data_IF_161267402598
#
_entry.id   IF_161267402598
#
_cell.length_a   1.000
_cell.length_b   1.000
_cell.length_c   1.000
_cell.angle_alpha   90.00
_cell.angle_beta   90.00
_cell.angle_gamma   90.00
#
_symmetry.space_group_name_H-M   'P 1'
#
loop_
_entity.id
_entity.type
_entity.pdbx_description
1 polymer ?
#
# COMPACT_ATOMS: atom_id res chain seq x y z
N UNK A 1 -6.67 -11.30 -13.14
CA UNK A 1 -5.97 -10.22 -13.06
C UNK A 1 -6.97 -8.84 -13.21
N UNK A 2 -7.17 -8.05 -12.28
CA UNK A 2 -8.01 -6.64 -13.02
C UNK A 2 -6.85 -5.96 -12.59
N UNK A 3 -6.08 -5.16 -13.92
CA UNK A 3 -5.33 -3.68 -14.12
C UNK A 3 -5.87 -3.18 -13.37
N UNK A 4 -5.22 -2.67 -11.92
CA UNK A 4 -5.31 -1.32 -11.91
C UNK A 4 -4.32 -0.21 -11.66
N UNK A 5 -4.56 0.57 -12.88
CA UNK A 5 -2.91 1.39 -13.01
C UNK A 5 -2.53 2.28 -12.15
N UNK A 6 -1.00 1.86 -12.25
CA UNK A 6 -0.51 2.94 -11.47
C UNK A 6 -0.77 4.42 -10.96
N UNK A 7 -0.68 4.86 -9.74
CA UNK A 7 -0.83 6.59 -9.43
C UNK A 7 0.39 6.80 -9.28
N UNK A 8 0.73 8.13 -9.20
CA UNK A 8 1.47 9.04 -9.20
C UNK A 8 1.19 9.82 -7.85
N UNK A 9 2.21 9.81 -6.81
CA UNK A 9 1.74 10.85 -5.78
C UNK A 9 2.46 11.62 -5.70
N UNK A 10 2.08 12.92 -5.15
CA UNK A 10 2.39 14.21 -4.89
C UNK A 10 3.75 14.36 -4.50
N UNK A 11 5.01 15.23 -4.59
CA UNK A 11 6.26 15.38 -3.70
C UNK A 11 5.77 16.77 -2.62
N UNK A 12 5.00 16.37 -1.63
CA UNK A 12 5.08 17.65 -1.51
C UNK A 12 4.66 17.16 0.26
N UNK A 13 4.61 18.24 1.32
CA UNK A 13 3.52 17.95 1.94
C UNK A 13 3.87 16.83 3.21
N UNK A 14 4.92 15.72 3.49
CA UNK A 14 5.10 14.93 3.91
C UNK A 14 4.93 13.50 3.35
N UNK A 15 3.98 13.79 1.90
CA UNK A 15 4.42 12.20 1.06
C UNK A 15 2.83 11.94 1.38
N UNK A 16 2.27 11.76 -0.02
CA UNK A 16 1.09 11.06 -0.01
C UNK A 16 0.50 9.36 -0.46
N UNK A 17 1.14 8.41 0.05
CA UNK A 17 1.40 7.05 -0.47
C UNK A 17 -0.25 6.62 0.41
N UNK A 18 -0.32 7.10 1.51
CA UNK A 18 -1.62 6.46 2.02
C UNK A 18 -3.17 7.30 1.27
N UNK A 19 -2.64 8.45 0.77
CA UNK A 19 -3.91 8.50 -0.14
C UNK A 19 -3.75 8.14 -1.45
N UNK A 20 -2.78 8.13 -2.10
CA UNK A 20 -2.49 7.24 -3.15
C UNK A 20 -3.28 5.80 -3.38
N UNK A 21 -2.29 5.40 -2.68
CA UNK A 21 -2.98 4.26 -2.13
C UNK A 21 -4.39 3.45 -1.89
N UNK A 22 -5.09 4.63 -1.28
CA UNK A 22 -6.43 4.70 -0.90
C UNK A 22 -6.93 5.10 -2.27
N UNK A 23 -7.00 5.69 -3.29
CA UNK A 23 -7.37 6.50 -4.31
C UNK A 23 -7.22 5.02 -5.46
N UNK A 24 -6.04 4.80 -5.47
CA UNK A 24 -5.63 3.62 -6.45
C UNK A 24 -6.81 2.13 -6.11
N UNK A 25 -7.13 2.03 -4.69
CA UNK A 25 -7.57 1.04 -4.17
C UNK A 25 -9.16 1.25 -4.63
N UNK A 26 -9.59 2.69 -4.37
CA UNK A 26 -11.44 2.76 -4.48
C UNK A 26 -11.65 3.14 -6.01
N UNK A 27 -10.79 3.47 -6.93
CA UNK A 27 -11.27 3.06 -8.20
C UNK A 27 -11.17 1.54 -8.88
N UNK A 28 -10.86 0.48 -7.92
CA UNK A 28 -11.34 -0.62 -8.45
C UNK A 28 -12.84 -0.89 -8.24
N UNK A 29 -13.37 0.06 -7.16
CA UNK A 29 -14.82 -0.11 -6.99
C UNK A 29 -15.35 1.65 -7.81
N UNK A 30 -15.27 1.90 -8.53
CA UNK A 30 -15.64 2.97 -9.26
C UNK A 30 -15.62 4.29 -8.38
N UNK A 31 -14.70 4.28 -7.39
CA UNK A 31 -14.42 5.88 -6.70
C UNK A 31 -13.60 6.54 -8.12
N UNK A 32 -13.77 8.01 -7.65
CA UNK A 32 -13.34 9.27 -7.78
C UNK A 32 -13.00 10.28 -6.89
N UNK A 33 -11.31 10.52 -6.47
CA UNK A 33 -11.22 11.00 -5.96
C UNK A 33 -9.56 11.69 -6.33
N UNK A 34 -9.24 13.02 -5.24
CA UNK A 34 -7.88 14.03 -5.85
C UNK A 34 -7.15 13.33 -4.28
N UNK A 35 -5.90 13.40 -4.31
CA UNK A 35 -5.12 13.45 -3.00
C UNK A 35 -5.22 14.44 -2.24
N UNK A 36 -5.71 15.31 -2.50
CA UNK A 36 -6.05 16.49 -1.59
C UNK A 36 -7.14 16.31 -0.80
N UNK A 37 -8.47 15.71 -1.77
CA UNK A 37 -9.69 15.05 -0.69
C UNK A 37 -9.25 14.22 0.09
N UNK A 38 -8.59 12.81 -0.56
CA UNK A 38 -8.28 11.69 0.20
C UNK A 38 -7.42 11.85 1.85
N UNK A 39 -6.47 13.36 1.40
CA UNK A 39 -6.25 14.17 2.84
C UNK A 39 -7.12 14.13 3.74
N UNK A 40 -7.98 15.66 3.27
CA UNK A 40 -9.03 16.24 3.49
C UNK A 40 -9.84 15.13 4.59
N UNK A 41 -10.39 14.20 4.22
CA UNK A 41 -11.21 13.07 4.48
C UNK A 41 -10.20 12.52 5.62
N UNK A 42 -9.19 12.26 5.49
CA UNK A 42 -8.57 11.31 6.65
C UNK A 42 -8.13 12.24 7.67
N UNK A 43 -7.96 13.23 7.48
CA UNK A 43 -7.36 14.11 8.73
C UNK A 43 -8.82 15.37 9.46
N UNK A 44 -9.65 14.74 8.75
CA UNK A 44 -11.04 15.59 9.16
C UNK A 44 -10.64 17.39 8.71
N UNK A 45 -10.23 17.51 7.37
CA UNK A 45 -9.92 18.76 7.02
C UNK A 45 -8.58 19.41 7.49
N UNK A 46 -7.44 19.18 8.37
CA UNK A 46 -6.56 19.19 8.84
C UNK A 46 -5.99 20.02 7.37
N UNK A 47 -4.70 20.95 8.14
CA UNK A 47 -4.11 21.84 7.06
C UNK A 47 -3.24 21.04 6.59
N UNK A 48 -3.48 20.93 4.61
CA UNK A 48 -2.46 19.79 4.05
C UNK A 48 -1.12 19.62 4.45
N UNK A 49 -0.42 20.52 4.73
CA UNK A 49 0.75 20.66 5.18
C UNK A 49 1.49 20.20 6.37
N UNK A 50 0.89 19.78 7.12
CA UNK A 50 1.34 19.10 8.41
C UNK A 50 1.44 17.68 8.64
N UNK A 51 2.39 17.13 9.12
CA UNK A 51 2.68 15.83 9.51
C UNK A 51 1.16 15.05 9.51
N UNK A 52 0.14 15.68 10.89
CA UNK A 52 -1.08 15.45 11.15
C UNK A 52 -2.29 15.40 10.27
N UNK A 53 -1.75 15.80 8.80
CA UNK A 53 -2.54 15.55 7.85
C UNK A 53 -2.70 14.28 6.97
N UNK A 54 -1.40 13.36 7.16
CA UNK A 54 -1.23 11.99 6.29
C UNK A 54 -2.59 11.47 6.68
N UNK A 55 -2.70 10.51 5.58
CA UNK A 55 -3.33 9.18 5.77
C UNK A 55 -2.41 8.02 6.19
N UNK A 56 -2.81 7.64 6.93
CA UNK A 56 -1.85 6.18 7.64
C UNK A 56 -2.27 5.25 8.80
N UNK A 57 -2.08 4.04 8.01
CA UNK A 57 -2.35 2.95 8.59
C UNK A 57 -1.97 2.74 9.59
N UNK A 58 -3.22 1.65 10.54
CA UNK A 58 -3.47 1.74 11.69
C UNK A 58 -3.36 3.15 12.76
N UNK A 59 -3.90 3.93 12.17
CA UNK A 59 -4.09 5.54 12.61
C UNK A 59 -5.41 6.39 12.25
N UNK A 60 -5.64 6.54 10.89
CA UNK A 60 -6.86 6.77 10.55
C UNK A 60 -7.21 6.34 9.27
N UNK A 61 -6.82 5.17 9.21
CA UNK A 61 -6.91 4.39 7.74
C UNK A 61 -8.32 3.84 7.57
N UNK A 62 -8.93 3.27 8.71
CA UNK A 62 -10.66 2.59 9.04
C UNK A 62 -11.38 3.66 8.67
N UNK A 63 -11.25 4.93 9.51
CA UNK A 63 -12.28 6.10 9.25
C UNK A 63 -11.84 6.50 8.28
N UNK A 64 -11.00 6.75 7.54
CA UNK A 64 -11.05 7.19 5.85
C UNK A 64 -11.84 6.24 5.18
N UNK A 65 -11.09 5.23 5.23
CA UNK A 65 -11.98 4.21 4.03
C UNK A 65 -13.26 4.30 4.52
N UNK A 66 -14.10 4.43 5.70
CA UNK A 66 -15.42 4.43 6.06
C UNK A 66 -15.99 6.02 5.43
N UNK A 67 -15.63 6.67 5.48
CA UNK A 67 -15.99 8.43 4.75
C UNK A 67 -15.46 8.40 3.52
N UNK A 68 -14.77 7.49 3.14
CA UNK A 68 -14.51 7.62 1.70
C UNK A 68 -15.61 6.30 0.85
N UNK A 69 -16.65 5.98 1.61
CA UNK A 69 -17.86 4.65 1.44
C UNK A 69 -17.08 3.40 0.88
N UNK A 70 -15.77 3.05 1.48
CA UNK A 70 -15.33 1.30 1.17
C UNK A 70 -15.77 0.78 2.42
N UNK A 71 -15.52 -0.49 2.52
CA UNK A 71 -16.01 -1.78 3.11
C UNK A 71 -14.62 -2.16 3.33
N UNK A 72 -13.69 -1.48 4.48
CA UNK A 72 -12.38 -1.78 4.65
C UNK A 72 -12.18 -2.69 5.58
N UNK A 73 -11.29 -4.17 5.97
CA UNK A 73 -11.00 -4.78 7.07
C UNK A 73 -9.72 -4.64 7.20
N UNK A 74 -9.15 -3.98 8.03
CA UNK A 74 -7.95 -3.86 8.90
C UNK A 74 -7.56 -4.98 9.39
N UNK A 75 -6.01 -5.17 9.03
CA UNK A 75 -5.50 -6.99 9.50
C UNK A 75 -5.29 -6.83 11.28
N UNK A 76 -5.69 -7.89 11.87
CA UNK A 76 -5.90 -7.32 12.92
C UNK A 76 -4.28 -7.66 14.00
N UNK A 77 -3.55 -6.33 13.87
CA UNK A 77 -2.82 -6.43 15.02
C UNK A 77 -2.41 -7.01 16.00
N UNK A 78 -3.73 -7.01 17.08
CA UNK A 78 -3.73 -7.05 18.81
C UNK A 78 -3.51 -9.03 18.81
N UNK A 79 -4.08 -9.17 17.83
CA UNK A 79 -4.06 -10.74 17.86
C UNK A 79 -3.60 -11.69 16.57
N UNK A 80 -2.50 -10.93 15.80
CA UNK A 80 -1.74 -11.86 14.84
C UNK A 80 -0.58 -10.78 14.68
N UNK A 81 0.59 -11.12 15.20
CA UNK A 81 1.93 -10.30 15.06
C UNK A 81 3.11 -10.65 14.23
N UNK A 82 2.66 -11.97 13.60
CA UNK A 82 3.42 -12.57 12.40
C UNK A 82 3.28 -12.56 11.00
N UNK A 83 4.45 -12.14 11.05
CA UNK A 83 4.66 -11.64 9.10
C UNK A 83 4.08 -13.02 8.40
N UNK A 84 3.95 -14.27 8.80
CA UNK A 84 3.78 -15.29 8.01
C UNK A 84 2.14 -14.79 8.13
N UNK A 85 1.23 -14.76 9.13
CA UNK A 85 0.04 -14.39 9.28
C UNK A 85 -0.12 -13.53 8.21
N UNK A 86 0.18 -12.31 8.47
CA UNK A 86 0.10 -11.16 7.48
C UNK A 86 -0.04 -11.47 6.13
N UNK A 87 1.30 -12.24 5.83
CA UNK A 87 1.14 -12.20 3.95
C UNK A 87 0.01 -13.30 3.78
N UNK A 88 -0.35 -14.38 4.62
CA UNK A 88 -1.55 -15.12 4.07
C UNK A 88 -2.76 -14.47 4.09
N UNK A 89 -3.02 -13.33 5.06
CA UNK A 89 -3.94 -12.26 4.91
C UNK A 89 -3.75 -11.42 3.74
N UNK A 90 -2.81 -10.88 3.55
CA UNK A 90 -2.60 -10.27 1.87
C UNK A 90 -2.89 -11.17 1.48
N UNK A 91 -2.92 -12.70 0.83
CA UNK A 91 -2.94 -13.47 -0.09
C UNK A 91 -4.43 -13.66 -0.06
N UNK A 92 -5.06 -14.41 0.83
CA UNK A 92 -6.34 -14.54 0.75
C UNK A 92 -7.24 -13.51 0.35
N UNK A 93 -6.87 -12.11 0.67
CA UNK A 93 -8.03 -11.03 0.36
C UNK A 93 -7.26 -10.70 -1.19
N UNK A 94 -6.28 -10.76 -1.20
CA UNK A 94 -6.14 -10.59 -3.15
C UNK A 94 -6.39 -11.91 -4.14
N UNK A 95 -6.15 -13.24 -3.72
CA UNK A 95 -7.39 -13.96 -4.59
C UNK A 95 -8.49 -13.62 -4.51
N UNK A 96 -9.58 -13.07 -3.58
CA UNK A 96 -10.50 -12.67 -3.15
C UNK A 96 -11.13 -11.88 -4.02
N UNK A 97 -9.80 -11.32 -4.93
CA UNK A 97 -10.44 -10.02 -5.53
C UNK A 97 -10.44 -8.97 -5.01
N UNK A 98 -10.29 -8.51 -3.84
CA UNK A 98 -10.03 -7.50 -2.89
C UNK A 98 -8.46 -6.40 -2.96
N UNK A 99 -8.84 -5.24 -3.17
CA UNK A 99 -6.99 -4.54 -3.29
C UNK A 99 -6.60 -4.79 -1.73
N UNK A 100 -5.50 -5.05 -1.64
CA UNK A 100 -5.02 -4.33 -0.13
C UNK A 100 -3.82 -3.65 -0.06
N UNK A 101 -4.25 -2.42 0.61
CA UNK A 101 -3.39 -1.58 1.01
C UNK A 101 -2.67 -1.89 2.29
N UNK A 102 -0.91 -1.67 2.28
CA UNK A 102 -0.28 -2.53 3.51
C UNK A 102 1.11 -1.33 3.46
N UNK A 103 1.48 -1.16 4.58
CA UNK A 103 2.54 -0.39 4.71
C UNK A 103 3.61 -1.39 4.51
N UNK A 104 4.93 -1.35 3.81
CA UNK A 104 6.42 -1.73 3.39
C UNK A 104 7.31 -0.71 4.47
N UNK A 105 8.48 -1.48 5.10
CA UNK A 105 9.49 -0.76 5.17
C UNK A 105 10.50 -0.68 3.92
N UNK A 106 11.00 0.40 3.56
CA UNK A 106 11.62 0.72 2.66
C UNK A 106 12.94 0.28 2.62
N UNK A 107 13.67 -0.85 1.56
CA UNK A 107 15.10 -1.11 2.06
C UNK A 107 16.13 -0.15 0.66
N UNK A 108 15.78 1.19 1.92
CA UNK A 108 16.38 2.50 1.36
C UNK A 108 18.00 2.43 0.98
N UNK A 109 18.50 1.31 1.02
CA UNK A 109 19.67 1.08 0.55
C UNK A 109 19.61 0.08 -0.56
N UNK A 110 18.22 -0.22 -0.75
CA UNK A 110 18.52 -1.36 -2.17
C UNK A 110 18.17 -0.70 -3.40
N UNK A 111 16.95 0.83 -2.81
CA UNK A 111 15.70 1.24 -4.10
C UNK A 111 16.55 2.66 -4.07
N UNK A 112 16.82 3.08 -3.24
CA UNK A 112 17.43 4.73 -2.98
C UNK A 112 18.74 4.74 -2.83
N UNK A 113 19.70 4.12 -2.41
CA UNK A 113 21.59 4.40 -2.11
C UNK A 113 21.78 4.42 -0.76
N UNK A 114 20.42 4.10 -0.26
CA UNK A 114 21.11 5.08 1.43
C UNK A 114 21.72 3.78 2.34
N UNK A 115 23.16 4.04 2.26
CA UNK A 115 24.03 2.83 3.64
C UNK A 115 23.63 3.10 4.40
N UNK A 116 22.75 3.60 5.29
CA UNK A 116 22.39 3.64 6.37
C UNK A 116 21.57 2.41 7.03
N UNK A 117 21.64 1.52 7.64
CA UNK A 117 21.31 0.06 8.22
C UNK A 117 19.94 0.38 8.99
N UNK A 118 19.49 1.70 9.54
CA UNK A 118 18.86 2.34 10.21
C UNK A 118 18.10 3.40 9.24
N UNK A 119 18.22 3.56 7.87
CA UNK A 119 17.37 4.46 7.51
C UNK A 119 15.78 3.66 7.00
N UNK A 120 15.51 4.39 7.96
CA UNK A 120 13.80 4.35 7.51
C UNK A 120 13.01 4.82 9.19
N UNK A 121 11.84 4.34 9.21
CA UNK A 121 10.76 4.71 10.28
C UNK A 121 10.56 2.74 11.38
N UNK A 122 10.35 3.10 12.24
CA UNK A 122 10.53 1.87 13.01
C UNK A 122 8.56 1.29 12.88
N UNK A 123 7.76 1.63 12.06
CA UNK A 123 6.79 1.09 12.13
C UNK A 123 6.44 0.60 10.20
N UNK A 124 6.74 1.76 9.75
CA UNK A 124 6.55 1.45 8.51
C UNK A 124 6.96 3.02 7.08
N UNK A 125 7.51 2.70 6.48
CA UNK A 125 8.13 3.60 5.38
C UNK A 125 7.36 4.24 4.48
N UNK A 126 6.43 3.42 4.08
CA UNK A 126 6.05 3.73 2.35
C UNK A 126 4.70 2.83 2.77
N UNK A 127 3.45 2.99 2.15
CA UNK A 127 2.33 2.77 1.82
C UNK A 127 1.83 2.69 0.43
N UNK A 128 1.49 0.84 -0.21
CA UNK A 128 1.62 0.64 -1.14
C UNK A 128 0.38 0.02 -1.29
N UNK A 129 -0.27 -0.59 -2.87
CA UNK A 129 -1.90 -1.32 -2.82
C UNK A 129 -1.12 -2.62 -3.41
N UNK A 130 -1.57 -3.45 -2.78
CA UNK A 130 -1.26 -4.89 -4.19
C UNK A 130 -2.42 -5.24 -4.08
N UNK A 131 -2.07 -5.28 -5.45
CA UNK A 131 -3.56 -5.72 -6.57
C UNK A 131 -3.36 -7.20 -7.36
N UNK A 132 -2.56 -8.28 -7.53
CA UNK A 132 -2.11 -9.44 -7.79
C UNK A 132 -1.53 -10.34 -7.05
N UNK A 133 -1.86 -11.83 -6.98
CA UNK A 133 -0.88 -12.60 -6.29
C UNK A 133 -1.11 -14.19 -8.06
N UNK A 134 0.47 -14.15 -8.05
CA UNK A 134 0.43 -15.23 -8.77
C UNK A 134 1.17 -16.40 -8.29
N UNK A 135 0.96 -17.56 -8.50
CA UNK A 135 1.10 -18.95 -7.60
C UNK A 135 1.53 -20.32 -8.21
N UNK A 136 2.07 -20.92 -8.07
CA UNK A 136 2.26 -22.18 -8.48
C UNK A 136 2.03 -22.98 -7.43
N UNK A 137 1.39 -22.95 -6.73
CA UNK A 137 0.20 -23.78 -6.21
C UNK A 137 -1.12 -23.80 -6.15
N UNK A 138 -2.03 -24.40 -5.96
CA UNK A 138 -3.55 -23.77 -5.93
C UNK A 138 -3.76 -22.84 -5.15
N UNK A 139 -4.47 -21.66 -6.23
CA UNK A 139 -5.40 -20.62 -5.66
C UNK A 139 -6.58 -21.02 -4.91
N UNK A 140 -6.45 -21.68 -3.76
CA UNK A 140 -8.25 -22.44 -3.48
C UNK A 140 -7.79 -21.84 -2.04
N UNK A 141 -9.22 -21.62 -1.10
CA UNK A 141 -9.39 -21.32 0.04
C UNK A 141 -9.16 -22.94 1.02
N UNK A 142 -8.35 -22.61 2.60
CA UNK A 142 -7.83 -21.24 2.99
C UNK A 142 -6.45 -21.05 2.30
N UNK A 143 -6.29 -19.72 2.29
CA UNK A 143 -5.07 -19.38 1.07
C UNK A 143 -4.02 -19.98 2.11
N UNK A 144 -2.86 -20.63 1.71
CA UNK A 144 -1.64 -20.59 2.36
C UNK A 144 -0.75 -19.87 1.62
N UNK A 145 0.23 -18.85 2.16
CA UNK A 145 1.53 -18.41 1.31
C UNK A 145 2.68 -19.10 1.08
N UNK A 146 2.94 -18.90 -0.11
CA UNK A 146 3.95 -19.74 -0.09
C UNK A 146 5.52 -19.10 -0.21
N UNK A 147 6.32 -18.95 0.09
CA UNK A 147 8.01 -17.79 -0.21
C UNK A 147 8.08 -17.96 -1.65
N UNK A 148 7.78 -18.90 -2.72
CA UNK A 148 7.77 -18.39 -4.02
C UNK A 148 6.28 -17.83 -4.81
N UNK A 149 5.47 -17.84 -3.83
CA UNK A 149 4.18 -16.90 -4.42
C UNK A 149 4.49 -15.24 -5.02
N UNK A 150 4.06 -14.93 -6.31
CA UNK A 150 4.47 -13.86 -6.67
C UNK A 150 3.52 -12.65 -5.94
N UNK A 151 4.40 -11.55 -5.07
CA UNK A 151 3.08 -10.55 -5.17
C UNK A 151 3.16 -9.22 -6.07
N UNK A 152 2.00 -8.86 -6.51
CA UNK A 152 2.24 -7.51 -7.87
C UNK A 152 1.53 -6.50 -6.66
N UNK A 153 2.23 -5.67 -6.46
CA UNK A 153 1.74 -4.42 -6.09
C UNK A 153 2.24 -2.73 -6.99
N UNK A 154 1.50 -1.98 -6.59
CA UNK A 154 1.74 -0.61 -7.15
C UNK A 154 2.04 0.63 -5.99
N UNK A 155 3.37 0.84 -6.17
CA UNK A 155 4.30 2.06 -5.47
C UNK A 155 3.56 3.10 -5.33
N UNK A 156 2.58 3.47 -6.33
CA UNK A 156 2.11 4.57 -6.66
C UNK A 156 3.22 6.37 -6.20
N UNK A 157 4.24 5.44 -6.88
CA UNK A 157 5.39 6.49 -7.42
C UNK A 157 5.33 7.54 -7.40
N UNK A 158 6.60 8.43 -6.81
CA UNK A 158 6.96 10.07 -6.85
C UNK A 158 6.81 10.58 -8.09
N UNK A 159 5.79 11.84 -8.08
CA UNK A 159 6.01 12.99 -9.50
C UNK A 159 7.13 13.84 -9.40
N UNK A 160 8.23 13.35 -10.33
CA UNK A 160 8.95 14.12 -10.46
C UNK A 160 9.39 15.30 -11.00
N UNK A 161 8.23 15.83 -11.65
CA UNK A 161 8.20 17.13 -12.27
C UNK A 161 7.72 16.79 -13.96
N UNK A 162 8.39 15.91 -14.49
CA UNK A 162 8.89 14.97 -15.65
C UNK A 162 7.80 14.06 -16.34
N UNK A 163 7.33 14.38 -17.49
CA UNK A 163 6.64 12.95 -17.81
C UNK A 163 8.00 11.66 -18.06
N UNK A 164 9.19 12.16 -18.69
CA UNK A 164 10.43 11.53 -18.64
C UNK A 164 10.74 11.27 -17.86
N UNK A 165 10.87 9.63 -17.17
CA UNK A 165 11.48 9.22 -16.12
C UNK A 165 10.76 9.20 -15.26
N UNK A 166 9.06 8.80 -15.48
CA UNK A 166 8.34 8.53 -14.03
C UNK A 166 8.80 7.04 -13.68
N UNK A 167 9.65 6.85 -12.63
CA UNK A 167 9.78 5.42 -12.09
C UNK A 167 8.91 4.35 -11.95
N UNK A 168 9.65 3.10 -11.83
CA UNK A 168 8.60 1.18 -12.15
C UNK A 168 7.92 1.83 -11.21
N UNK A 169 6.60 1.89 -11.44
CA UNK A 169 5.37 2.17 -10.33
C UNK A 169 4.76 0.77 -9.81
N UNK A 170 4.82 -0.14 -10.55
CA UNK A 170 4.18 -1.73 -10.75
C UNK A 170 5.66 -2.63 -10.01
N UNK A 171 5.36 -3.36 -8.90
CA UNK A 171 7.14 -3.97 -8.72
C UNK A 171 5.76 -5.71 -8.39
N UNK A 172 6.65 -6.40 -8.96
CA UNK A 172 6.54 -7.90 -8.99
C UNK A 172 7.77 -8.83 -8.07
N UNK A 173 7.40 -9.11 -6.64
CA UNK A 173 8.77 -10.21 -6.22
C UNK A 173 8.22 -11.05 -5.39
N UNK A 174 8.86 -12.16 -5.03
CA UNK A 174 7.93 -13.38 -4.24
C UNK A 174 8.27 -12.69 -2.58
N UNK A 175 7.21 -13.90 -2.30
CA UNK A 175 7.15 -13.22 -0.54
C UNK A 175 7.92 -13.94 0.52
N UNK A 176 9.32 -14.32 -0.30
CA UNK A 176 9.79 -14.70 0.66
C UNK A 176 10.97 -13.39 0.70
N UNK A 177 10.43 -12.80 0.11
CA UNK A 177 11.48 -11.49 -0.40
C UNK A 177 10.87 -10.30 0.91
N UNK A 178 10.02 -10.66 1.50
CA UNK A 178 9.36 -9.81 2.75
C UNK A 178 10.58 -10.24 3.91
N UNK A 179 10.83 -9.80 4.51
CA UNK A 179 11.65 -9.61 5.65
C UNK A 179 10.17 -9.87 6.87
N UNK A 180 10.82 -11.49 7.70
CA UNK A 180 10.16 -12.19 8.48
C UNK A 180 10.40 -10.81 9.98
#
# INVERSE_FOLDING_TARGET
MNPLPPRIQWNANYGYCGEASFISAGLFYGQYLSQYDARAIASNNARQNLSSSQLLLGVNDVAAAKAMHLAATPFNTSTQTSTAAFLTWVKSNVIAGYPVVMGVFMNQSRFYGNKNLNAGDTEYDHIVVATGITSRHPLTGPAVYYADDIITFNDNGLWTGTPNGQPQNVFSCSFGTFAA
#
